data_IF_396572799550
#
_entry.id   IF_396572799550
#
_cell.length_a   1.000
_cell.length_b   1.000
_cell.length_c   1.000
_cell.angle_alpha   90.00
_cell.angle_beta   90.00
_cell.angle_gamma   90.00
#
_symmetry.space_group_name_H-M   'P 1'
#
loop_
_entity.id
_entity.type
_entity.pdbx_description
1 polymer ?
#
# COMPACT_ATOMS: atom_id res chain seq x y z
N UNK A 1 6.93 37.32 -21.83
CA UNK A 1 5.98 36.42 -21.15
C UNK A 1 4.38 36.99 -20.39
N UNK A 2 3.70 36.14 -19.83
CA UNK A 2 2.48 36.59 -19.11
C UNK A 2 2.81 36.81 -17.89
N UNK A 3 2.49 37.89 -17.16
CA UNK A 3 2.63 38.25 -15.93
C UNK A 3 1.85 38.04 -15.02
N UNK A 4 0.59 37.37 -15.27
CA UNK A 4 -0.37 36.93 -14.46
C UNK A 4 0.74 35.69 -13.47
N UNK A 5 -0.31 35.33 -12.54
CA UNK A 5 0.43 34.98 -11.32
C UNK A 5 -0.58 34.25 -10.07
N UNK A 6 -0.75 33.02 -9.47
CA UNK A 6 -1.83 32.97 -8.62
C UNK A 6 -1.54 33.64 -7.40
N UNK A 7 -2.67 34.24 -7.31
CA UNK A 7 -3.21 34.77 -5.63
C UNK A 7 -2.76 33.95 -4.64
N UNK A 8 -2.92 34.33 -3.44
CA UNK A 8 -2.94 33.74 -2.29
C UNK A 8 -3.97 33.07 -2.27
N UNK A 9 -5.32 33.27 -2.48
CA UNK A 9 -6.47 32.69 -2.25
C UNK A 9 -6.55 31.46 -3.00
N UNK A 10 -5.64 30.84 -3.72
CA UNK A 10 -5.39 29.55 -4.08
C UNK A 10 -5.52 27.92 -3.15
N UNK A 11 -4.85 28.02 -2.26
CA UNK A 11 -4.52 27.55 -1.07
C UNK A 11 -6.36 26.85 -0.66
N UNK A 12 -7.24 28.00 -0.53
CA UNK A 12 -8.45 27.36 -0.47
C UNK A 12 -9.17 27.15 -1.82
N UNK A 13 -9.19 27.47 -2.87
CA UNK A 13 -9.36 27.77 -4.29
C UNK A 13 -8.96 26.20 -5.21
N UNK A 14 -8.29 26.02 -4.44
CA UNK A 14 -7.38 24.89 -5.49
C UNK A 14 -6.56 26.01 -6.65
N UNK A 15 -6.16 25.10 -7.65
CA UNK A 15 -5.93 25.56 -8.62
C UNK A 15 -6.31 25.26 -10.43
N UNK A 16 -7.19 24.47 -10.25
CA UNK A 16 -8.18 24.59 -11.38
C UNK A 16 -8.57 25.78 -12.06
N UNK A 17 -9.17 27.10 -11.06
CA UNK A 17 -9.72 28.24 -12.32
C UNK A 17 -8.79 29.10 -12.69
N UNK A 18 -7.36 29.13 -11.92
CA UNK A 18 -6.15 29.52 -12.26
C UNK A 18 -5.73 29.33 -14.19
N UNK A 19 -4.86 29.95 -15.06
CA UNK A 19 -4.42 29.91 -15.76
C UNK A 19 -3.44 29.10 -16.04
N UNK A 20 -2.90 28.31 -16.69
CA UNK A 20 -1.65 27.23 -16.92
C UNK A 20 -0.61 27.87 -16.89
N UNK A 21 -0.24 29.71 -17.60
CA UNK A 21 0.31 30.44 -17.67
C UNK A 21 1.22 30.92 -16.31
N UNK A 22 -0.37 30.97 -15.36
CA UNK A 22 -0.47 31.62 -14.09
C UNK A 22 0.71 30.44 -12.81
N UNK A 23 0.25 29.64 -13.07
CA UNK A 23 0.93 28.28 -12.72
C UNK A 23 2.32 28.35 -12.99
N UNK A 24 2.49 28.32 -14.43
CA UNK A 24 3.92 28.44 -14.73
C UNK A 24 4.46 29.54 -14.15
N UNK A 25 3.74 30.67 -14.58
CA UNK A 25 4.65 32.39 -13.97
C UNK A 25 4.82 32.15 -12.53
N UNK A 26 3.71 31.39 -11.61
CA UNK A 26 4.29 31.33 -10.18
C UNK A 26 5.26 30.44 -9.67
N UNK A 27 5.79 29.09 -10.42
CA UNK A 27 6.77 28.31 -10.20
C UNK A 27 7.73 28.84 -10.72
N UNK A 28 8.29 29.95 -11.59
CA UNK A 28 9.17 30.91 -12.61
C UNK A 28 9.57 31.45 -11.41
N UNK A 29 8.60 32.47 -11.05
CA UNK A 29 8.66 33.59 -10.04
C UNK A 29 9.44 33.36 -8.57
N UNK A 30 9.06 31.95 -8.04
CA UNK A 30 9.80 31.14 -6.78
C UNK A 30 10.66 30.02 -7.34
N UNK A 31 11.52 30.59 -8.44
CA UNK A 31 12.83 29.58 -8.65
C UNK A 31 12.64 28.46 -9.93
N UNK A 32 11.72 27.97 -9.73
CA UNK A 32 11.30 26.47 -10.97
C UNK A 32 11.02 27.06 -12.14
N UNK A 33 11.75 26.72 -13.13
CA UNK A 33 11.34 27.14 -14.16
C UNK A 33 10.79 25.27 -14.84
N UNK A 34 9.58 25.54 -15.48
CA UNK A 34 8.96 24.58 -15.96
C UNK A 34 8.85 24.45 -17.34
N UNK A 35 8.72 23.85 -18.47
CA UNK A 35 7.72 23.87 -19.68
C UNK A 35 7.30 22.46 -20.17
N UNK A 36 6.17 22.27 -20.73
CA UNK A 36 5.32 21.51 -20.60
C UNK A 36 5.77 20.29 -21.56
N UNK A 37 7.26 20.43 -22.25
CA UNK A 37 8.07 19.67 -22.73
C UNK A 37 9.03 18.84 -21.68
N UNK A 38 9.54 19.35 -21.05
CA UNK A 38 10.13 19.10 -19.79
C UNK A 38 9.50 18.60 -18.97
N UNK A 39 8.35 18.64 -18.70
CA UNK A 39 7.31 17.54 -17.56
C UNK A 39 6.54 16.93 -18.14
N UNK A 40 6.28 16.94 -19.43
CA UNK A 40 6.56 15.31 -20.05
C UNK A 40 7.49 14.18 -20.23
N UNK A 41 8.54 14.76 -20.10
CA UNK A 41 9.78 13.96 -20.18
C UNK A 41 9.93 13.36 -18.62
N UNK A 42 9.86 14.59 -17.59
CA UNK A 42 10.21 14.09 -16.11
C UNK A 42 8.91 13.24 -15.98
N UNK A 43 7.76 13.09 -16.21
CA UNK A 43 6.19 12.41 -16.07
C UNK A 43 6.44 10.77 -16.67
N UNK A 44 7.53 10.40 -17.44
CA UNK A 44 7.71 8.95 -17.81
C UNK A 44 8.32 8.50 -16.94
N UNK A 45 9.24 9.14 -15.60
CA UNK A 45 9.68 8.33 -14.72
C UNK A 45 9.20 8.78 -13.37
N UNK A 46 8.04 10.11 -13.34
CA UNK A 46 7.98 10.44 -12.33
C UNK A 46 6.13 10.69 -12.18
N UNK A 47 5.22 10.68 -10.96
CA UNK A 47 4.42 11.34 -10.86
C UNK A 47 4.31 12.45 -10.25
N UNK A 48 3.56 13.38 -10.22
CA UNK A 48 3.14 14.73 -9.37
C UNK A 48 3.95 14.93 -8.34
N UNK A 49 3.79 14.12 -7.23
CA UNK A 49 4.43 14.52 -5.99
C UNK A 49 6.24 14.22 -5.97
N UNK A 50 6.75 13.14 -6.86
CA UNK A 50 8.16 13.00 -7.63
C UNK A 50 8.57 14.20 -7.98
N UNK A 51 7.86 14.82 -9.01
CA UNK A 51 8.33 15.95 -9.55
C UNK A 51 8.16 17.12 -8.63
N UNK A 52 7.85 17.81 -8.19
CA UNK A 52 7.36 18.39 -6.72
C UNK A 52 8.40 18.47 -5.82
N UNK A 53 8.72 17.42 -5.51
CA UNK A 53 10.24 17.01 -4.71
C UNK A 53 11.01 17.65 -5.45
N UNK A 54 11.32 17.10 -6.72
CA UNK A 54 12.19 17.57 -7.42
C UNK A 54 12.68 19.31 -7.60
N UNK A 55 11.37 19.81 -7.41
CA UNK A 55 11.35 21.14 -7.52
C UNK A 55 11.78 22.20 -6.10
N UNK A 56 11.36 20.68 -4.83
CA UNK A 56 12.07 21.57 -3.99
C UNK A 56 13.01 21.70 -3.59
N UNK A 57 14.56 21.70 -4.10
CA UNK A 57 15.67 22.21 -4.02
C UNK A 57 15.96 23.27 -4.44
N UNK A 58 14.87 24.16 -5.41
CA UNK A 58 15.33 25.45 -6.10
C UNK A 58 14.07 26.21 -5.50
N UNK A 59 12.81 25.56 -5.20
CA UNK A 59 11.52 26.19 -4.54
C UNK A 59 12.10 27.24 -3.22
N UNK A 60 11.88 28.93 -3.63
CA UNK A 60 12.13 29.78 -2.39
C UNK A 60 10.54 30.27 -1.90
N UNK A 61 9.70 29.19 -2.17
CA UNK A 61 7.88 30.44 -1.68
C UNK A 61 7.99 29.62 -0.39
N UNK A 62 7.62 31.14 0.48
CA UNK A 62 7.35 29.93 2.03
C UNK A 62 5.75 30.44 2.13
N UNK A 63 5.59 29.88 3.52
CA UNK A 63 4.11 30.08 4.27
C UNK A 63 3.15 29.77 3.34
N UNK A 64 1.99 30.27 3.06
CA UNK A 64 0.96 29.36 2.09
C UNK A 64 1.58 29.25 1.14
N UNK A 65 2.47 29.60 0.39
CA UNK A 65 3.41 29.21 -1.22
C UNK A 65 3.95 28.00 -0.92
N UNK A 66 4.78 27.74 0.33
CA UNK A 66 4.87 26.39 0.41
C UNK A 66 4.64 25.39 -0.06
N UNK A 67 3.23 24.48 0.01
CA UNK A 67 3.13 23.85 -0.39
C UNK A 67 2.81 24.03 -2.52
N UNK A 68 2.56 24.76 -2.75
CA UNK A 68 2.77 25.38 -3.80
C UNK A 68 3.15 24.38 -5.12
N UNK A 69 4.16 23.63 -4.95
CA UNK A 69 5.13 22.55 -5.49
C UNK A 69 4.35 21.32 -6.17
N UNK A 70 3.16 21.07 -4.86
CA UNK A 70 2.49 19.86 -5.17
C UNK A 70 1.28 19.86 -5.82
N UNK A 71 0.78 20.80 -5.57
CA UNK A 71 -0.97 21.26 -6.27
C UNK A 71 -0.36 21.76 -7.68
N UNK A 72 0.85 22.13 -8.07
CA UNK A 72 1.06 22.84 -9.26
C UNK A 72 1.47 21.49 -10.12
N UNK A 73 2.14 20.77 -9.79
CA UNK A 73 2.49 19.33 -10.22
C UNK A 73 1.40 18.12 -10.49
N UNK A 74 0.55 18.35 -9.94
CA UNK A 74 -1.35 17.32 -9.60
C UNK A 74 -2.33 18.52 -10.97
N UNK A 75 -2.23 19.69 -10.78
CA UNK A 75 -2.78 20.49 -11.80
C UNK A 75 -2.25 20.05 -13.62
N UNK A 76 -0.72 20.46 -13.21
CA UNK A 76 -0.44 20.83 -14.47
C UNK A 76 0.07 19.10 -15.36
N UNK A 77 0.15 17.78 -14.35
CA UNK A 77 -0.19 16.47 -14.85
C UNK A 77 -1.62 16.55 -15.19
N UNK A 78 -2.93 17.13 -14.72
CA UNK A 78 -4.33 17.03 -15.18
C UNK A 78 -4.47 17.43 -16.65
N UNK A 79 -3.65 18.82 -17.09
CA UNK A 79 -3.95 20.12 -17.78
C UNK A 79 -3.08 18.87 -19.11
N UNK A 80 -1.60 18.74 -19.22
CA UNK A 80 -0.94 18.56 -20.10
C UNK A 80 -0.99 16.68 -19.92
N UNK A 81 -1.58 16.18 -19.42
CA UNK A 81 -1.32 14.68 -19.56
C UNK A 81 -2.76 14.21 -19.12
N UNK A 82 -3.29 14.64 -19.67
CA UNK A 82 -4.70 14.38 -19.50
C UNK A 82 -5.71 12.89 -19.84
N UNK A 83 -4.81 12.46 -20.48
CA UNK A 83 -5.07 10.71 -21.17
C UNK A 83 -4.67 9.80 -19.81
N UNK A 84 -3.44 10.27 -19.19
CA UNK A 84 -2.97 8.94 -17.99
C UNK A 84 -3.90 9.81 -16.85
N UNK A 85 -4.00 8.43 -15.88
CA UNK A 85 -4.36 8.44 -14.71
C UNK A 85 -3.15 9.05 -13.82
N UNK A 86 -3.70 10.33 -12.64
CA UNK A 86 -2.96 10.68 -11.90
C UNK A 86 -3.08 9.73 -10.38
N UNK A 87 -1.93 9.91 -9.45
CA UNK A 87 -2.17 8.65 -7.94
C UNK A 87 -3.47 9.45 -7.32
N UNK A 88 -3.75 10.66 -7.22
CA UNK A 88 -4.84 11.24 -6.31
C UNK A 88 -6.26 10.73 -6.99
N UNK A 89 -6.58 10.39 -8.41
CA UNK A 89 -7.47 10.14 -9.12
C UNK A 89 -7.84 8.75 -8.38
N UNK A 90 -6.83 7.94 -7.96
CA UNK A 90 -7.04 6.20 -7.79
C UNK A 90 -7.31 6.68 -6.01
N UNK A 91 -6.80 7.26 -5.39
CA UNK A 91 -6.95 7.59 -3.71
C UNK A 91 -7.94 8.32 -3.60
N UNK A 92 -8.74 9.29 -4.53
CA UNK A 92 -9.83 9.45 -4.03
C UNK A 92 -11.22 8.69 -4.40
N UNK A 93 -10.61 7.98 -5.94
CA UNK A 93 -12.00 6.90 -5.70
C UNK A 93 -11.83 5.40 -4.82
N UNK A 94 -10.42 5.14 -4.32
CA UNK A 94 -10.73 4.19 -3.33
C UNK A 94 -11.26 4.51 -1.89
N UNK A 95 -10.80 5.70 -1.34
CA UNK A 95 -11.46 6.69 -0.35
C UNK A 95 -12.95 6.26 -0.57
N UNK A 96 -13.72 7.14 -1.52
CA UNK A 96 -14.97 6.99 -1.89
C UNK A 96 -15.48 5.55 -1.93
N UNK A 97 -14.83 4.48 -2.22
CA UNK A 97 -15.58 3.09 -2.02
C UNK A 97 -14.99 2.29 -0.93
N UNK A 98 -14.19 3.14 -0.20
CA UNK A 98 -14.26 2.29 1.61
C UNK A 98 -15.53 3.50 2.46
N UNK A 99 -15.70 4.41 1.92
CA UNK A 99 -16.44 5.24 3.01
C UNK A 99 -17.63 4.44 2.06
N UNK A 100 -18.57 4.41 1.21
CA UNK A 100 -19.18 3.95 0.71
C UNK A 100 -19.51 2.48 1.40
N UNK A 101 -18.35 1.55 1.32
CA UNK A 101 -18.83 0.06 1.88
C UNK A 101 -18.82 0.53 3.65
N UNK A 102 -18.18 1.13 4.40
CA UNK A 102 -18.11 1.62 5.74
C UNK A 102 -19.70 2.39 5.54
N UNK A 103 -20.48 3.06 4.88
CA UNK A 103 -21.96 3.42 5.24
C UNK A 103 -22.91 1.57 5.10
N UNK A 104 -22.59 0.82 4.23
CA UNK A 104 -23.20 -0.05 4.26
C UNK A 104 -23.10 -0.76 5.22
N UNK A 105 -21.87 -1.25 5.80
CA UNK A 105 -21.69 -1.75 7.10
C UNK A 105 -22.18 -1.68 8.51
N UNK A 106 -22.18 -0.13 8.32
CA UNK A 106 -23.81 0.61 9.29
C UNK A 106 -25.27 0.87 9.01
N UNK A 107 -25.67 -0.11 8.47
CA UNK A 107 -27.09 0.07 7.83
C UNK A 107 -27.48 1.03 6.99
N UNK A 108 -26.71 2.10 6.62
CA UNK A 108 -26.96 2.84 5.77
C UNK A 108 -28.31 2.05 4.23
N UNK A 109 -29.09 2.33 4.38
CA UNK A 109 -30.14 1.59 3.23
C UNK A 109 -29.66 2.37 1.95
N UNK A 110 -29.24 3.23 1.86
CA UNK A 110 -28.77 3.94 0.40
C UNK A 110 -27.62 4.12 0.18
N UNK A 111 -26.51 3.55 0.85
CA UNK A 111 -25.07 3.27 0.51
C UNK A 111 -24.64 3.43 -1.01
N UNK A 112 -23.70 4.61 -1.39
CA UNK A 112 -23.93 4.39 -3.13
C UNK A 112 -22.72 3.15 -3.48
N UNK A 113 -22.96 2.34 -3.28
CA UNK A 113 -21.76 1.39 -3.20
C UNK A 113 -21.38 1.05 -4.49
N UNK A 114 -22.85 0.46 -5.22
CA UNK A 114 -22.38 -0.18 -6.94
C UNK A 114 -21.74 1.33 -7.75
N UNK A 115 -22.15 2.77 -7.78
CA UNK A 115 -21.91 3.47 -8.34
C UNK A 115 -19.73 4.10 -8.32
N UNK A 116 -19.55 3.64 -6.45
CA UNK A 116 -18.29 3.29 -5.97
C UNK A 116 -18.29 2.20 -6.97
N UNK A 117 -18.34 1.38 -6.71
CA UNK A 117 -17.61 0.13 -7.30
C UNK A 117 -16.93 0.62 -9.01
N UNK A 118 -18.19 1.10 -9.14
CA UNK A 118 -18.40 1.53 -11.15
C UNK A 118 -16.94 2.73 -11.14
N UNK A 119 -16.68 3.43 -10.66
CA UNK A 119 -16.36 4.47 -10.92
C UNK A 119 -14.68 4.18 -10.21
N UNK A 120 -14.73 3.27 -9.48
CA UNK A 120 -13.34 2.68 -9.08
C UNK A 120 -12.68 1.21 -10.50
N UNK A 121 -13.87 0.82 -10.81
CA UNK A 121 -13.13 0.03 -11.67
C UNK A 121 -13.16 0.79 -12.94
N UNK A 122 -13.57 1.69 -13.39
CA UNK A 122 -13.21 2.63 -14.40
C UNK A 122 -11.96 3.76 -14.24
N UNK A 123 -10.99 3.67 -12.83
CA UNK A 123 -10.06 4.19 -12.60
C UNK A 123 -9.26 2.91 -12.73
N UNK A 124 -9.47 1.80 -12.28
CA UNK A 124 -8.45 0.77 -12.13
C UNK A 124 -7.97 0.40 -13.51
N UNK A 125 -9.01 0.50 -14.72
CA UNK A 125 -8.59 -0.43 -16.15
C UNK A 125 -7.27 0.80 -16.35
N UNK A 126 -7.37 2.77 -15.87
CA UNK A 126 -6.25 3.10 -16.25
C UNK A 126 -5.03 3.01 -15.17
N UNK A 127 -4.86 2.31 -14.39
CA UNK A 127 -3.99 2.12 -13.59
C UNK A 127 -2.39 1.76 -14.58
N UNK A 128 -1.11 2.37 -14.53
CA UNK A 128 -0.30 2.31 -15.44
C UNK A 128 0.17 0.69 -14.47
N UNK A 129 0.63 -0.24 -15.39
CA UNK A 129 0.98 -1.49 -15.06
C UNK A 129 2.39 -1.78 -15.65
N UNK A 130 3.30 -2.57 -14.65
CA UNK A 130 4.54 -3.08 -15.85
C UNK A 130 4.50 -4.00 -16.10
N UNK A 131 5.43 -4.72 -17.34
CA UNK A 131 5.69 -5.80 -18.15
C UNK A 131 5.08 -7.31 -17.84
N UNK A 132 4.84 -7.19 -16.17
CA UNK A 132 4.17 -8.58 -15.53
C UNK A 132 2.67 -8.12 -15.79
N UNK A 133 2.43 -7.04 -15.73
CA UNK A 133 0.92 -6.70 -15.56
C UNK A 133 0.16 -6.12 -14.18
N UNK A 134 1.24 -6.07 -13.62
CA UNK A 134 0.88 -5.51 -12.16
C UNK A 134 1.23 -4.12 -11.55
N UNK A 135 0.18 -3.77 -10.82
CA UNK A 135 0.36 -2.27 -10.74
C UNK A 135 1.87 -1.46 -10.54
N UNK A 136 2.42 -0.77 -11.27
CA UNK A 136 3.41 0.37 -11.01
C UNK A 136 3.73 1.16 -9.58
N UNK A 137 4.85 0.57 -9.06
CA UNK A 137 5.18 0.69 -7.85
C UNK A 137 5.21 2.04 -7.34
N UNK A 138 5.77 3.06 -8.09
CA UNK A 138 6.28 4.44 -7.91
C UNK A 138 4.59 5.20 -8.28
N UNK A 139 3.49 4.62 -8.81
CA UNK A 139 1.93 4.97 -8.90
C UNK A 139 1.32 4.63 -7.37
N UNK A 140 1.74 3.02 -7.19
CA UNK A 140 0.95 3.26 -6.02
C UNK A 140 1.47 3.64 -4.43
N UNK A 141 3.06 3.64 -4.83
CA UNK A 141 3.34 4.31 -3.64
C UNK A 141 2.73 5.73 -3.24
N UNK A 142 2.86 6.47 -4.33
CA UNK A 142 2.24 8.33 -4.40
C UNK A 142 0.42 7.98 -4.19
N UNK A 143 -0.04 7.00 -4.88
CA UNK A 143 -1.81 6.82 -4.54
C UNK A 143 -1.80 6.43 -3.24
N UNK A 144 -0.75 5.70 -2.82
CA UNK A 144 -1.61 5.10 -1.37
C UNK A 144 -1.27 5.78 -0.28
N UNK A 145 0.13 6.60 -0.37
CA UNK A 145 0.71 7.54 1.15
C UNK A 145 -0.66 8.00 1.21
N UNK A 146 -1.06 9.26 0.68
CA UNK A 146 -2.42 9.42 1.52
C UNK A 146 -3.04 8.49 2.74
N UNK A 147 -3.11 7.57 2.94
CA UNK A 147 -3.93 6.67 3.76
C UNK A 147 -3.21 6.30 4.54
N UNK A 148 -3.70 6.96 5.99
CA UNK A 148 -3.26 6.99 7.07
C UNK A 148 -2.68 5.65 7.74
N UNK A 149 -2.27 5.30 8.97
CA UNK A 149 -2.30 3.70 9.63
C UNK A 149 -3.61 3.22 9.91
N UNK A 150 -4.83 4.37 10.37
CA UNK A 150 -6.49 4.20 10.19
C UNK A 150 -6.81 3.63 9.23
N UNK A 151 -6.65 4.42 8.28
CA UNK A 151 -7.49 4.23 6.90
C UNK A 151 -6.54 2.95 6.32
N UNK A 152 -5.17 2.48 6.52
CA UNK A 152 -4.57 0.96 6.24
C UNK A 152 -5.30 0.23 6.31
N UNK A 153 -5.48 0.39 7.88
CA UNK A 153 -5.91 -1.01 8.84
C UNK A 153 -7.15 -1.10 8.64
N UNK A 154 -8.22 -0.32 7.88
CA UNK A 154 -9.80 -0.43 7.84
C UNK A 154 -9.82 -0.83 6.06
N UNK A 155 -8.89 -0.54 5.33
CA UNK A 155 -8.82 -0.96 3.92
C UNK A 155 -8.34 -2.92 4.35
N UNK A 156 -7.74 -3.43 5.19
CA UNK A 156 -7.04 -4.50 5.50
C UNK A 156 -8.23 -5.45 5.80
N UNK A 157 -9.23 -4.69 6.80
CA UNK A 157 -10.00 -5.26 7.41
C UNK A 157 -11.56 -5.54 6.67
N UNK A 158 -11.78 -4.73 5.60
CA UNK A 158 -12.77 -4.45 5.07
C UNK A 158 -13.41 -5.39 4.27
N UNK A 159 -13.24 -6.39 3.66
CA UNK A 159 -13.25 -7.31 2.73
C UNK A 159 -14.09 -8.46 3.57
N UNK A 160 -13.58 -9.11 4.88
CA UNK A 160 -13.31 -9.97 6.17
C UNK A 160 -15.01 -9.37 6.53
N UNK A 161 -15.03 -7.54 7.14
CA UNK A 161 -16.15 -7.63 7.99
C UNK A 161 -17.70 -7.55 7.03
N UNK A 162 -17.44 -7.11 5.57
CA UNK A 162 -18.38 -7.08 4.40
C UNK A 162 -18.97 -8.80 4.50
N UNK A 163 -17.70 -9.59 4.67
CA UNK A 163 -18.44 -11.01 4.28
C UNK A 163 -18.93 -11.51 5.62
N UNK A 164 -18.51 -11.23 6.72
CA UNK A 164 -19.33 -11.43 7.98
C UNK A 164 -20.77 -10.24 8.56
N UNK A 165 -20.55 -9.82 7.56
CA UNK A 165 -22.00 -9.15 7.43
C UNK A 165 -22.98 -9.05 6.80
N UNK A 166 -22.79 -10.85 5.94
CA UNK A 166 -23.48 -11.19 5.13
C UNK A 166 -23.50 -10.35 3.46
N UNK A 167 -22.40 -9.27 2.97
CA UNK A 167 -22.53 -9.00 1.88
C UNK A 167 -21.28 -9.69 1.04
N UNK A 168 -21.12 -11.09 0.98
CA UNK A 168 -19.97 -11.66 0.03
C UNK A 168 -19.63 -11.41 -1.34
N UNK A 169 -20.80 -10.13 -2.19
CA UNK A 169 -20.41 -9.99 -3.24
C UNK A 169 -19.49 -8.78 -3.29
N UNK A 170 -19.91 -7.90 -2.05
CA UNK A 170 -19.24 -6.78 -1.87
C UNK A 170 -17.61 -7.19 -1.28
N UNK A 171 -17.69 -8.27 -0.55
CA UNK A 171 -16.37 -9.12 0.14
C UNK A 171 -15.68 -8.94 -1.17
N UNK A 172 -15.93 -10.25 -2.25
CA UNK A 172 -14.88 -10.83 -3.14
C UNK A 172 -14.74 -9.91 -4.20
N UNK A 173 -15.66 -8.44 -4.87
CA UNK A 173 -15.23 -7.76 -5.27
C UNK A 173 -13.73 -7.05 -4.61
N UNK A 174 -14.16 -6.40 -3.48
CA UNK A 174 -13.19 -5.48 -2.74
C UNK A 174 -11.52 -6.46 -2.42
N UNK A 175 -12.04 -7.88 -2.30
CA UNK A 175 -10.49 -8.57 -2.39
C UNK A 175 -9.86 -8.42 -3.87
N UNK A 176 -10.87 -8.52 -5.22
CA UNK A 176 -10.16 -8.50 -6.06
C UNK A 176 -9.82 -7.39 -6.58
N UNK A 177 -10.16 -6.13 -5.87
CA UNK A 177 -9.52 -5.10 -6.07
C UNK A 177 -8.34 -4.73 -5.25
N UNK A 178 -8.39 -5.14 -3.59
CA UNK A 178 -7.03 -5.07 -2.86
C UNK A 178 -6.14 -6.48 -3.35
N UNK A 179 -6.39 -7.39 -4.40
CA UNK A 179 -4.91 -8.21 -4.97
C UNK A 179 -4.65 -7.74 -5.62
N UNK A 180 -5.50 -6.85 -6.18
CA UNK A 180 -4.81 -5.90 -7.48
C UNK A 180 -3.47 -4.95 -7.13
N UNK A 181 -4.45 -3.90 -6.24
CA UNK A 181 -3.10 -2.99 -5.85
C UNK A 181 -2.61 -2.86 -4.73
N UNK A 182 -2.20 -4.18 -4.19
CA UNK A 182 -1.18 -5.03 -3.88
C UNK A 182 -0.72 -6.82 -4.00
N UNK A 183 -0.01 -6.55 -4.65
CA UNK A 183 0.11 -7.59 -5.54
C UNK A 183 0.57 -8.79 -4.94
N UNK A 184 1.20 -8.68 -3.59
CA UNK A 184 2.33 -9.20 -2.82
C UNK A 184 1.44 -10.43 -1.80
N UNK A 185 -0.39 -9.32 -1.85
CA UNK A 185 -1.56 -10.42 -1.20
C UNK A 185 -2.13 -11.39 -2.45
N UNK A 186 -1.55 -11.26 -3.07
CA UNK A 186 -2.49 -12.16 -4.56
C UNK A 186 -2.85 -13.63 -3.80
N UNK A 187 -4.05 -13.78 -4.13
CA UNK A 187 -4.00 -15.24 -3.08
C UNK A 187 -4.02 -15.29 -1.63
N UNK A 188 -4.19 -14.40 -1.23
CA UNK A 188 -4.31 -14.32 0.00
C UNK A 188 -5.59 -13.87 0.56
N UNK A 189 -5.74 -12.53 0.66
CA UNK A 189 -6.86 -11.74 0.88
C UNK A 189 -8.42 -13.07 0.65
N UNK A 190 -8.58 -13.20 -0.61
CA UNK A 190 -9.73 -14.27 -0.93
C UNK A 190 -10.13 -15.24 0.10
N UNK A 191 -8.69 -16.41 0.32
CA UNK A 191 -8.91 -17.27 1.02
C UNK A 191 -9.14 -17.04 2.84
N UNK A 192 -8.88 -15.64 3.04
CA UNK A 192 -9.48 -15.57 4.47
C UNK A 192 -10.57 -15.06 4.32
N UNK A 193 -11.28 -14.59 3.85
CA UNK A 193 -12.68 -14.05 3.12
C UNK A 193 -13.78 -15.51 3.10
N UNK A 194 -12.73 -16.23 2.16
CA UNK A 194 -13.66 -18.06 2.24
C UNK A 194 -14.04 -18.29 3.45
N UNK A 195 -12.60 -18.62 4.24
CA UNK A 195 -12.69 -19.48 5.66
C UNK A 195 -13.87 -18.59 6.51
N UNK A 196 -14.25 -17.01 6.35
CA UNK A 196 -15.60 -16.56 7.00
C UNK A 196 -16.77 -17.21 6.61
N UNK A 197 -17.05 -17.81 5.37
CA UNK A 197 -18.18 -18.57 4.69
C UNK A 197 -18.15 -19.86 4.99
N UNK A 198 -17.10 -20.91 5.75
CA UNK A 198 -17.70 -21.89 5.68
C UNK A 198 -16.43 -23.13 5.30
N UNK A 199 -15.74 -22.09 4.35
CA UNK A 199 -14.66 -23.43 3.48
C UNK A 199 -13.29 -23.06 4.02
N UNK A 200 -13.19 -23.18 5.79
CA UNK A 200 -12.11 -22.90 6.40
C UNK A 200 -10.85 -23.93 5.81
N UNK A 201 -11.19 -25.25 5.61
CA UNK A 201 -10.16 -26.10 5.00
C UNK A 201 -9.24 -25.88 3.97
N UNK A 202 -10.19 -25.59 2.70
CA UNK A 202 -9.32 -25.26 1.80
C UNK A 202 -9.39 -24.17 1.52
N UNK A 203 -9.71 -23.14 2.23
CA UNK A 203 -9.09 -21.92 2.22
C UNK A 203 -7.50 -21.76 3.10
N UNK A 204 -7.20 -22.76 4.16
CA UNK A 204 -6.23 -23.04 5.01
C UNK A 204 -4.73 -23.85 4.13
N UNK A 205 -5.43 -24.87 3.41
CA UNK A 205 -4.54 -25.55 2.24
C UNK A 205 -3.86 -24.43 1.43
N UNK A 206 -4.78 -23.78 0.74
CA UNK A 206 -4.02 -22.30 -0.65
C UNK A 206 -3.76 -21.83 0.25
N UNK A 207 -3.86 -20.84 1.70
CA UNK A 207 -2.64 -19.74 2.13
C UNK A 207 -1.10 -21.30 2.62
N UNK A 208 -1.71 -22.13 2.87
CA UNK A 208 -0.45 -23.09 3.38
C UNK A 208 0.69 -23.11 1.22
N UNK A 209 -0.14 -23.43 0.53
CA UNK A 209 0.52 -23.36 -0.69
C UNK A 209 1.12 -21.82 -1.10
N UNK A 210 -0.07 -21.00 -0.91
CA UNK A 210 0.79 -19.57 -1.07
C UNK A 210 2.36 -19.20 -0.05
N UNK A 211 2.22 -19.77 1.21
CA UNK A 211 3.52 -19.75 1.86
C UNK A 211 4.53 -20.36 1.66
N UNK A 212 4.57 -21.84 0.97
CA UNK A 212 5.25 -22.49 0.62
C UNK A 212 5.84 -21.72 -1.07
N UNK A 213 5.61 -21.36 -1.92
CA UNK A 213 5.54 -21.27 -3.24
C UNK A 213 7.11 -20.48 -3.43
N UNK A 214 7.63 -21.13 -3.54
CA UNK A 214 9.26 -20.18 -3.58
C UNK A 214 9.23 -19.57 -4.76
N UNK A 215 8.16 -19.04 -5.96
CA UNK A 215 8.06 -18.43 -7.04
C UNK A 215 7.98 -16.81 -6.45
N UNK A 216 7.00 -16.81 -5.25
CA UNK A 216 6.92 -15.55 -4.77
C UNK A 216 7.87 -14.74 -4.05
N UNK A 217 7.64 -13.49 -3.88
CA UNK A 217 8.23 -12.87 -2.96
C UNK A 217 8.48 -13.23 -1.39
N UNK A 218 9.24 -12.68 -0.91
CA UNK A 218 9.17 -12.83 0.63
C UNK A 218 8.09 -12.57 1.02
N UNK A 219 8.08 -11.47 1.29
CA UNK A 219 6.92 -10.41 1.89
C UNK A 219 5.54 -10.93 1.28
N UNK A 220 5.40 -11.92 0.20
CA UNK A 220 4.18 -12.45 0.00
C UNK A 220 3.56 -14.12 0.64
N UNK A 221 4.85 -14.24 0.93
CA UNK A 221 4.75 -16.03 1.76
C UNK A 221 4.65 -15.59 3.37
N UNK A 222 5.29 -14.34 3.55
CA UNK A 222 5.13 -14.10 4.93
C UNK A 222 3.58 -13.83 5.25
N UNK A 223 2.83 -12.96 4.57
CA UNK A 223 2.03 -12.39 4.23
C UNK A 223 0.65 -13.62 4.43
N UNK A 224 0.84 -14.58 4.03
CA UNK A 224 0.35 -15.69 3.70
C UNK A 224 0.49 -16.38 5.04
N UNK A 225 1.67 -16.59 5.72
CA UNK A 225 1.95 -17.29 7.50
C UNK A 225 1.01 -15.96 8.31
N UNK A 226 0.56 -15.24 7.83
CA UNK A 226 0.12 -14.30 8.21
C UNK A 226 -1.35 -13.99 8.30
N UNK A 227 -1.99 -14.79 7.24
CA UNK A 227 -3.22 -14.92 7.33
C UNK A 227 -3.62 -16.80 7.85
N UNK A 228 -2.80 -17.36 8.13
CA UNK A 228 -2.74 -18.35 8.80
C UNK A 228 -2.99 -18.45 10.14
N UNK A 229 -2.02 -17.23 10.83
CA UNK A 229 -1.92 -16.86 12.30
C UNK A 229 -3.52 -15.95 12.28
N UNK A 230 -4.12 -15.19 11.69
CA UNK A 230 -5.18 -14.63 11.70
C UNK A 230 -6.04 -15.47 11.62
N UNK A 231 -6.46 -16.66 10.92
CA UNK A 231 -7.44 -17.98 11.14
C UNK A 231 -7.02 -19.20 12.37
N UNK A 232 -6.11 -18.03 13.02
CA UNK A 232 -5.67 -19.40 14.10
C UNK A 232 -4.88 -20.78 13.66
N UNK A 233 -4.55 -20.70 12.33
CA UNK A 233 -4.02 -22.62 12.33
C UNK A 233 -2.75 -22.53 12.59
N UNK A 234 -2.36 -22.24 13.81
CA UNK A 234 -0.81 -22.21 14.49
C UNK A 234 -0.20 -23.39 13.95
N UNK A 235 -0.56 -24.61 14.09
CA UNK A 235 -0.60 -25.94 13.49
C UNK A 235 0.28 -26.01 12.36
N UNK A 236 -0.62 -25.39 11.24
CA UNK A 236 0.76 -24.58 9.72
C UNK A 236 1.11 -23.80 9.52
N UNK A 237 1.22 -22.83 10.83
CA UNK A 237 2.04 -21.62 10.58
C UNK A 237 3.30 -22.27 11.03
N UNK A 238 3.30 -23.33 11.85
CA UNK A 238 4.71 -24.06 12.39
C UNK A 238 5.45 -25.04 10.97
N UNK A 239 4.41 -25.76 10.31
CA UNK A 239 4.61 -26.29 9.58
C UNK A 239 5.62 -25.51 8.23
N UNK A 240 5.07 -24.31 7.86
CA UNK A 240 5.26 -23.75 6.57
C UNK A 240 6.36 -22.39 6.92
N UNK A 241 6.53 -22.16 8.77
CA UNK A 241 7.28 -21.31 9.24
C UNK A 241 8.88 -21.50 9.40
N UNK A 242 8.52 -22.56 9.50
CA UNK A 242 10.12 -23.03 9.98
C UNK A 242 10.81 -23.41 8.80
N UNK A 243 10.45 -23.73 7.70
CA UNK A 243 11.17 -24.28 6.38
C UNK A 243 11.65 -22.59 6.41
N UNK A 244 10.97 -21.91 6.19
CA UNK A 244 10.67 -20.27 5.60
C UNK A 244 11.87 -19.53 6.39
N UNK A 245 11.72 -19.93 7.60
CA UNK A 245 13.05 -19.10 8.66
C UNK A 245 14.32 -20.00 8.24
N UNK A 246 14.40 -21.55 8.36
CA UNK A 246 15.84 -21.82 7.62
C UNK A 246 16.27 -21.09 6.38
N UNK A 247 15.14 -21.14 5.18
CA UNK A 247 15.72 -20.19 3.98
C UNK A 247 16.31 -18.95 4.49
N UNK A 248 15.32 -17.95 5.31
CA UNK A 248 16.16 -16.86 5.62
C UNK A 248 17.18 -16.58 6.30
N UNK A 249 17.62 -17.71 6.94
CA UNK A 249 18.81 -18.00 7.37
C UNK A 249 20.51 -18.01 6.54
N UNK A 250 19.85 -19.06 5.78
CA UNK A 250 20.50 -19.52 5.07
C UNK A 250 20.84 -18.50 4.01
N UNK A 251 19.94 -17.52 2.98
CA UNK A 251 19.86 -16.70 2.40
C UNK A 251 20.50 -15.26 3.06
N UNK A 252 20.86 -15.37 4.49
CA UNK A 252 21.02 -14.11 4.98
C UNK A 252 20.00 -12.76 4.86
N UNK A 253 18.47 -13.29 4.94
CA UNK A 253 17.85 -12.44 5.01
C UNK A 253 17.30 -12.09 6.34
N UNK A 254 18.59 -11.35 7.24
CA UNK A 254 17.83 -11.27 8.96
C UNK A 254 16.58 -10.71 9.38
N UNK A 255 15.89 -9.64 8.69
CA UNK A 255 14.99 -8.91 8.62
C UNK A 255 13.82 -10.06 8.53
N UNK A 256 13.74 -10.85 7.52
CA UNK A 256 12.82 -12.02 7.05
C UNK A 256 12.68 -12.40 8.42
N UNK A 257 14.29 -13.44 8.94
CA UNK A 257 14.44 -14.32 9.64
C UNK A 257 14.04 -13.97 10.78
N UNK A 258 13.85 -12.27 11.50
CA UNK A 258 13.13 -11.93 12.70
C UNK A 258 11.84 -12.10 12.45
N UNK A 259 11.60 -11.79 11.38
CA UNK A 259 9.89 -11.47 11.51
C UNK A 259 9.39 -12.60 11.42
N UNK A 260 9.88 -13.69 10.97
CA UNK A 260 9.05 -15.13 11.26
C UNK A 260 9.87 -16.28 12.68
N UNK A 261 10.74 -15.75 13.20
CA UNK A 261 10.72 -16.24 14.16
C UNK A 261 9.64 -15.15 15.52
N UNK A 262 9.18 -14.17 15.19
CA UNK A 262 8.18 -13.62 16.31
C UNK A 262 6.89 -14.55 15.94
N UNK A 263 6.55 -14.47 14.53
CA UNK A 263 5.51 -15.59 14.42
C UNK A 263 5.55 -17.01 14.42
N UNK A 264 6.09 -17.50 14.47
CA UNK A 264 6.83 -19.04 15.07
C UNK A 264 6.84 -19.00 16.44
N UNK A 265 6.97 -18.05 17.25
CA UNK A 265 6.70 -17.59 18.77
C UNK A 265 5.52 -17.58 19.24
N UNK A 266 4.59 -16.78 18.16
CA UNK A 266 3.32 -16.96 18.96
C UNK A 266 3.00 -18.09 18.78
N UNK A 267 2.68 -18.39 17.25
CA UNK A 267 1.90 -20.38 16.95
C UNK A 267 2.80 -21.18 18.21
N UNK A 268 3.71 -21.22 18.81
CA UNK A 268 4.13 -22.81 19.44
C UNK A 268 3.84 -22.13 20.81
N UNK A 269 3.27 -21.12 21.09
CA UNK A 269 2.69 -20.18 22.45
C UNK A 269 1.51 -21.23 22.10
N UNK A 270 0.57 -20.96 21.39
CA UNK A 270 -0.50 -21.23 21.58
C UNK A 270 -0.99 -23.10 21.28
N UNK A 271 0.04 -23.79 20.33
CA UNK A 271 0.50 -24.98 20.36
C UNK A 271 0.60 -25.38 21.66
N UNK A 272 1.11 -24.09 23.14
CA UNK A 272 1.64 -25.44 23.96
C UNK A 272 2.97 -26.31 23.77
N UNK A 273 3.61 -25.86 22.56
CA UNK A 273 5.18 -26.76 22.19
C UNK A 273 6.23 -26.17 22.74
N UNK A 274 6.71 -26.45 23.95
CA UNK A 274 7.41 -25.71 24.94
C UNK A 274 9.24 -25.87 24.50
N UNK A 275 9.01 -27.60 23.65
CA UNK A 275 10.14 -28.03 22.88
C UNK A 275 10.84 -27.14 21.63
N UNK A 276 9.53 -26.66 20.88
CA UNK A 276 9.73 -25.53 19.68
C UNK A 276 10.18 -24.52 20.15
N UNK A 277 9.45 -23.70 21.25
CA UNK A 277 10.03 -22.90 22.01
C UNK A 277 11.26 -22.26 22.02
N UNK A 278 11.42 -23.10 22.91
CA UNK A 278 13.21 -23.39 23.35
C UNK A 278 14.23 -23.26 22.41
N UNK A 279 13.53 -23.95 21.34
CA UNK A 279 14.98 -24.45 20.01
C UNK A 279 14.80 -23.02 19.45
N UNK A 280 13.49 -22.31 19.06
CA UNK A 280 13.60 -21.15 18.72
C UNK A 280 13.77 -20.06 19.14
N UNK A 281 13.97 -20.00 20.37
CA UNK A 281 14.89 -18.70 21.29
C UNK A 281 16.29 -19.07 21.07
N UNK A 282 17.01 -20.31 21.31
CA UNK A 282 18.28 -20.50 20.44
C UNK A 282 18.48 -19.39 18.58
N UNK A 283 17.12 -20.13 18.11
CA UNK A 283 17.60 -19.36 16.42
C UNK A 283 17.27 -17.76 16.81
N UNK A 284 16.43 -17.45 17.60
CA UNK A 284 16.34 -16.14 18.28
C UNK A 284 17.55 -15.18 18.25
N UNK A 285 18.61 -15.92 19.31
CA UNK A 285 19.94 -15.50 20.15
C UNK A 285 20.48 -15.20 18.79
N UNK A 286 20.56 -16.42 17.66
CA UNK A 286 21.61 -16.67 16.59
C UNK A 286 21.42 -15.45 15.82
N UNK A 287 20.33 -15.74 15.57
CA UNK A 287 20.07 -14.56 14.29
C UNK A 287 19.67 -12.85 14.75
N UNK A 288 19.26 -12.99 16.09
CA UNK A 288 19.72 -11.71 16.63
C UNK A 288 21.44 -10.57 16.24
N UNK A 289 21.96 -12.05 16.85
CA UNK A 289 23.59 -11.53 16.65
C UNK A 289 23.86 -11.26 15.03
N UNK A 290 23.70 -11.98 14.39
CA UNK A 290 23.87 -12.14 13.13
C UNK A 290 23.54 -10.76 12.35
N UNK A 291 22.16 -10.43 12.40
CA UNK A 291 21.37 -8.82 12.44
C UNK A 291 22.29 -7.91 12.54
N UNK A 292 23.19 -7.61 14.31
CA UNK A 292 23.79 -7.02 14.79
C UNK A 292 25.11 -6.65 13.83
N UNK A 293 25.33 -8.22 13.98
CA UNK A 293 26.91 -8.22 13.28
C UNK A 293 27.14 -7.56 11.65
N UNK A 294 25.92 -7.73 10.89
CA UNK A 294 25.11 -7.14 9.48
C UNK A 294 24.81 -5.94 9.15
N UNK A 295 24.21 -4.96 10.56
CA UNK A 295 23.51 -3.52 10.63
C UNK A 295 24.28 -3.08 12.13
N UNK A 296 25.68 -2.92 12.08
CA UNK A 296 25.88 -2.29 13.32
C UNK A 296 25.28 -0.61 13.71
N UNK A 297 24.44 -0.77 14.69
CA UNK A 297 23.97 0.47 15.38
C UNK A 297 22.26 0.70 15.29
N UNK A 298 21.89 -0.39 14.84
CA UNK A 298 20.43 -0.24 14.03
C UNK A 298 19.02 -0.35 15.50
N UNK A 299 20.23 -1.01 16.37
CA UNK A 299 19.13 -0.77 17.30
C UNK A 299 18.65 0.48 18.61
N UNK A 300 19.74 1.62 18.38
CA UNK A 300 19.87 2.77 19.14
C UNK A 300 18.61 3.46 18.87
N UNK A 301 17.48 3.07 17.78
CA UNK A 301 16.37 3.67 17.52
C UNK A 301 15.23 3.15 17.70
N UNK A 302 15.09 1.99 17.81
CA UNK A 302 13.55 0.78 18.37
C UNK A 302 13.37 1.58 20.00
N UNK A 303 14.27 2.31 20.49
CA UNK A 303 13.84 2.80 22.41
C UNK A 303 12.96 3.97 22.52
N UNK A 304 12.83 4.82 21.35
CA UNK A 304 12.21 5.44 21.59
C UNK A 304 10.97 6.02 20.91
N UNK A 305 10.08 4.92 21.26
CA UNK A 305 8.31 4.89 21.05
C UNK A 305 7.57 4.88 22.45
#
# INVERSE_FOLDING_TARGET
MSTDRVDKGWQRKGLKDYSTEAIVGTLGHYGVTVSEADFRQLSEKQYPAGIAESWMPKWKGTGQFAPFPYAAAGELWKRWLSGRLAPYELSESLAQLMGALGQLLQGVQQAPVASSFERMNEVRKRVPVNDKGEPDTGFMQEALRVFDERAARAFDDLAEMLSKAGHPEHADAFADLEEFLLPDRRGISKPIIRASRGERDAALEDLQKAASDSSRTPISRVLAVDGLLHLKANDKVAVVGRPLLDEAERTQDWHLALDLVARLEHAYKQLGDRTALEALAKDRARVEKAHDEAHPGHRRHQHQH
#
